data_IF_719467074098
#
_entry.id   IF_719467074098
#
_cell.length_a   1.000
_cell.length_b   1.000
_cell.length_c   1.000
_cell.angle_alpha   90.00
_cell.angle_beta   90.00
_cell.angle_gamma   90.00
#
_symmetry.space_group_name_H-M   'P 1'
#
loop_
_entity.id
_entity.type
_entity.pdbx_description
1 polymer ?
#
# COMPACT_ATOMS: atom_id res chain seq x y z
N UNK A 1 -0.08 -6.18 4.07
CA UNK A 1 -1.33 -6.47 4.79
C UNK A 1 -1.49 -4.87 4.97
N UNK A 2 -2.69 -4.28 5.33
CA UNK A 2 -3.20 -2.51 5.45
C UNK A 2 -3.90 -2.71 6.75
N UNK A 3 -3.37 -1.91 7.95
CA UNK A 3 -4.53 -2.16 9.02
C UNK A 3 -5.68 -1.45 8.79
N UNK A 4 -5.75 -0.49 8.04
CA UNK A 4 -6.91 0.37 8.00
C UNK A 4 -7.69 1.12 8.56
N UNK A 5 -7.00 1.11 10.33
CA UNK A 5 -7.81 1.47 11.38
C UNK A 5 -7.13 1.66 12.53
N UNK A 6 -5.84 2.26 11.49
CA UNK A 6 -4.71 2.72 12.60
C UNK A 6 -4.66 4.24 13.46
N UNK A 7 -4.80 4.01 14.76
CA UNK A 7 -5.47 5.05 15.79
C UNK A 7 -4.65 5.06 16.81
N UNK A 8 -4.72 5.66 18.33
CA UNK A 8 -4.04 5.92 18.36
C UNK A 8 -4.69 4.72 20.28
N UNK A 9 -6.14 4.84 20.08
CA UNK A 9 -7.09 4.01 20.90
C UNK A 9 -6.48 2.50 20.51
N UNK A 10 -5.73 2.02 19.28
CA UNK A 10 -5.29 0.44 18.99
C UNK A 10 -4.09 0.07 19.52
N UNK A 11 -3.10 1.26 20.04
CA UNK A 11 -2.20 1.12 20.38
C UNK A 11 -1.99 0.31 21.72
N UNK A 12 -1.56 -0.61 22.38
CA UNK A 12 -1.79 -1.02 23.70
C UNK A 12 -0.33 -1.23 24.66
N UNK A 13 -0.54 -0.64 25.32
CA UNK A 13 0.80 -0.99 26.50
C UNK A 13 0.74 -2.14 27.29
N UNK A 14 1.38 -3.61 26.76
CA UNK A 14 1.53 -4.70 27.88
C UNK A 14 2.40 -4.09 28.85
N UNK A 15 2.12 -4.84 30.14
CA UNK A 15 2.46 -5.29 31.64
C UNK A 15 4.20 -5.12 31.27
N UNK A 16 4.70 -5.75 30.36
CA UNK A 16 5.76 -6.03 29.64
C UNK A 16 6.62 -4.87 29.27
N UNK A 17 6.02 -3.86 29.22
CA UNK A 17 6.22 -2.05 28.74
C UNK A 17 6.32 -2.25 27.29
N UNK A 18 6.21 -3.68 26.78
CA UNK A 18 6.06 -3.26 25.03
C UNK A 18 4.58 -3.09 24.19
N UNK A 19 5.04 -2.24 23.39
CA UNK A 19 3.58 -1.80 22.78
C UNK A 19 2.88 -3.01 21.57
N UNK A 20 1.71 -3.09 21.33
CA UNK A 20 1.33 -3.88 20.58
C UNK A 20 0.28 -3.07 19.84
N UNK A 21 0.16 -3.55 18.41
CA UNK A 21 -0.52 -2.85 17.78
C UNK A 21 -1.90 -3.96 17.89
N UNK A 22 -3.20 -3.46 17.61
CA UNK A 22 -4.20 -4.28 17.76
C UNK A 22 -5.83 -4.14 17.13
N UNK A 23 -6.52 -4.63 17.32
CA UNK A 23 -7.98 -4.27 16.26
C UNK A 23 -7.46 -4.38 14.73
N UNK A 24 -7.17 -5.72 14.16
CA UNK A 24 -7.44 -5.69 12.77
C UNK A 24 -8.42 -6.33 12.39
N UNK A 25 -10.05 -5.65 12.84
CA UNK A 25 -11.11 -6.12 12.15
C UNK A 25 -11.24 -5.91 10.83
N UNK A 26 -10.83 -4.15 10.99
CA UNK A 26 -10.40 -3.80 9.56
C UNK A 26 -9.64 -4.30 8.62
N UNK A 27 -8.75 -5.27 8.96
CA UNK A 27 -7.27 -5.62 8.39
C UNK A 27 -7.67 -6.17 7.37
N UNK A 28 -6.98 -6.47 5.99
CA UNK A 28 -7.44 -7.33 5.03
C UNK A 28 -5.72 -7.13 4.20
N UNK A 29 -5.63 -8.37 4.06
CA UNK A 29 -4.48 -8.91 3.08
C UNK A 29 -4.63 -8.31 1.95
N UNK A 30 -4.43 -7.49 1.85
CA UNK A 30 -4.21 -6.50 0.29
C UNK A 30 -3.02 -6.52 0.20
N UNK A 31 -2.32 -7.54 -1.50
CA UNK A 31 -0.74 -7.22 -1.84
C UNK A 31 -0.57 -6.01 -2.54
N UNK A 32 -1.26 -5.09 -2.51
CA UNK A 32 -1.50 -3.58 -2.39
C UNK A 32 -2.65 -2.77 -2.74
N UNK A 33 -2.35 -1.45 -2.98
CA UNK A 33 -3.48 -0.12 -3.03
C UNK A 33 -5.10 -0.64 -3.32
N UNK A 34 -5.98 -0.42 -2.53
CA UNK A 34 -7.31 -0.64 -2.76
C UNK A 34 -8.50 0.43 -2.92
N UNK A 35 -9.10 0.27 -3.65
CA UNK A 35 -10.29 0.97 -4.08
C UNK A 35 -11.55 0.58 -4.06
N UNK A 36 -11.96 0.42 -2.68
CA UNK A 36 -13.44 0.53 -2.25
C UNK A 36 -14.27 1.72 -2.36
N UNK A 37 -15.76 2.01 -2.74
CA UNK A 37 -16.06 3.16 -2.71
C UNK A 37 -16.38 3.06 -0.67
N UNK A 38 -15.31 4.19 -0.14
CA UNK A 38 -15.53 4.68 1.12
C UNK A 38 -16.94 5.51 1.30
N UNK A 39 -18.17 5.16 0.74
CA UNK A 39 -19.14 5.95 1.07
C UNK A 39 -20.55 4.85 1.54
N UNK A 40 -20.45 3.93 1.85
CA UNK A 40 -21.37 2.75 2.41
C UNK A 40 -21.01 2.62 3.89
N UNK A 41 -20.07 2.30 4.11
CA UNK A 41 -19.54 1.55 5.24
C UNK A 41 -18.26 1.83 5.95
N UNK A 42 -18.12 3.32 6.06
CA UNK A 42 -17.00 3.69 6.49
C UNK A 42 -17.32 3.71 8.83
N UNK A 43 -16.90 2.75 9.47
CA UNK A 43 -17.33 2.97 10.82
C UNK A 43 -15.71 2.84 11.44
N UNK A 44 -14.96 4.41 11.21
CA UNK A 44 -14.07 4.85 11.54
C UNK A 44 -13.79 6.22 12.23
N UNK A 45 -13.06 6.25 12.90
CA UNK A 45 -12.52 7.81 13.59
C UNK A 45 -11.90 8.42 12.71
N UNK A 46 -12.55 9.37 12.23
CA UNK A 46 -11.94 10.81 10.84
C UNK A 46 -10.79 11.12 10.59
N UNK A 47 -10.24 11.29 12.14
CA UNK A 47 -9.46 11.86 12.06
C UNK A 47 -7.76 11.45 11.75
N UNK A 48 -7.84 10.45 11.86
CA UNK A 48 -7.17 9.37 11.26
C UNK A 48 -6.74 8.93 9.96
N UNK A 49 -7.65 9.85 8.68
CA UNK A 49 -8.03 9.21 7.24
C UNK A 49 -7.12 10.05 6.55
N UNK A 50 -6.25 9.89 5.56
CA UNK A 50 -5.49 10.12 4.66
C UNK A 50 -6.54 10.90 3.53
N UNK A 51 -6.05 12.13 3.05
CA UNK A 51 -6.26 12.96 1.85
C UNK A 51 -7.08 12.35 1.09
N UNK A 52 -6.56 11.10 0.13
CA UNK A 52 -6.59 10.41 -0.72
C UNK A 52 -8.00 9.08 -0.44
N UNK A 53 -8.24 9.11 0.58
CA UNK A 53 -9.49 8.17 1.71
C UNK A 53 -10.76 9.05 1.55
N UNK A 54 -10.27 10.72 1.99
CA UNK A 54 -11.34 11.95 1.66
C UNK A 54 -11.93 12.07 0.29
N UNK A 55 -10.64 12.28 -0.09
CA UNK A 55 -11.47 12.47 -1.80
C UNK A 55 -11.47 10.97 -2.89
N UNK A 56 -11.67 9.65 -2.10
CA UNK A 56 -12.49 8.81 -2.80
C UNK A 56 -11.63 8.15 -3.33
N UNK A 57 -10.21 8.53 -3.61
CA UNK A 57 -8.84 7.82 -4.85
C UNK A 57 -8.86 6.80 -4.09
N UNK A 58 -8.06 5.88 -4.82
CA UNK A 58 -7.20 4.52 -5.01
C UNK A 58 -6.14 5.08 -3.62
N UNK A 59 -6.35 4.14 -3.04
CA UNK A 59 -5.23 3.90 -1.05
C UNK A 59 -4.53 3.36 -1.25
N UNK A 60 -3.19 3.17 -0.82
CA UNK A 60 -2.22 2.03 -0.39
C UNK A 60 -2.12 2.01 1.21
N UNK A 61 -0.50 1.57 1.14
CA UNK A 61 -0.05 1.42 2.91
C UNK A 61 0.28 2.97 3.10
N UNK A 62 0.35 3.44 2.07
CA UNK A 62 0.63 4.76 2.46
C UNK A 62 -0.44 5.83 3.25
N UNK A 63 -1.51 5.15 2.74
CA UNK A 63 -2.64 5.59 4.32
C UNK A 63 -2.55 5.45 5.31
N UNK A 64 -2.03 3.81 6.11
CA UNK A 64 -1.67 3.71 7.08
C UNK A 64 -0.35 4.51 7.89
N UNK A 65 0.49 5.09 6.85
CA UNK A 65 1.87 5.56 7.04
C UNK A 65 1.14 7.44 7.18
N UNK A 66 0.27 7.60 6.78
CA UNK A 66 -0.28 8.51 7.54
C UNK A 66 -0.91 9.08 8.96
N UNK A 67 -1.86 7.77 8.95
CA UNK A 67 -2.52 7.59 10.27
C UNK A 67 -0.85 7.68 11.16
N UNK A 68 -0.09 7.03 11.41
CA UNK A 68 1.09 7.24 12.01
C UNK A 68 1.69 8.34 12.00
N UNK A 69 1.66 9.12 11.15
CA UNK A 69 1.95 10.88 11.38
C UNK A 69 0.95 11.30 12.02
N UNK A 70 -0.33 10.98 12.07
CA UNK A 70 -1.13 11.54 13.19
C UNK A 70 -1.15 11.30 14.73
N UNK A 71 -0.75 9.88 14.80
CA UNK A 71 -0.51 9.25 15.94
C UNK A 71 0.35 10.16 16.70
N UNK A 72 1.78 9.68 15.64
CA UNK A 72 2.93 10.57 16.16
C UNK A 72 2.88 12.18 16.55
N UNK A 73 1.70 13.02 15.98
CA UNK A 73 1.62 14.29 16.36
C UNK A 73 0.80 14.23 17.48
N UNK A 74 -0.09 13.22 17.69
CA UNK A 74 -0.83 13.13 19.06
C UNK A 74 -0.03 12.59 20.45
N UNK A 75 1.18 12.23 20.35
CA UNK A 75 1.68 11.63 21.19
C UNK A 75 2.46 13.14 21.69
N UNK A 76 3.23 13.71 20.85
CA UNK A 76 4.15 14.54 20.87
C UNK A 76 3.19 16.02 21.45
N UNK A 77 2.18 16.02 21.08
CA UNK A 77 1.26 17.62 21.15
C UNK A 77 0.45 17.22 22.42
N UNK A 78 -0.27 15.99 22.35
CA UNK A 78 -1.48 15.64 23.19
C UNK A 78 -2.90 16.08 22.64
N UNK A 79 -2.48 16.78 20.96
CA UNK A 79 -3.75 17.10 20.21
C UNK A 79 -3.76 16.63 19.36
N UNK A 80 -4.65 16.33 18.58
CA UNK A 80 -4.80 16.17 16.67
C UNK A 80 -4.57 17.23 15.84
N UNK A 81 -3.55 16.44 14.78
CA UNK A 81 -3.22 17.71 14.05
C UNK A 81 -4.11 18.61 13.23
N UNK A 82 -5.23 17.77 12.68
CA UNK A 82 -6.36 18.48 11.95
C UNK A 82 -7.32 17.97 12.86
N UNK A 83 -8.55 19.14 13.16
CA UNK A 83 -9.46 19.40 14.02
C UNK A 83 -10.78 20.32 13.78
N UNK A 84 -12.11 19.59 13.90
CA UNK A 84 -12.56 20.37 13.59
C UNK A 84 -14.58 19.81 14.41
N UNK A 85 -14.62 20.64 14.62
CA UNK A 85 -16.28 20.32 15.06
C UNK A 85 -17.71 19.06 14.15
N UNK A 86 -17.16 19.13 12.96
CA UNK A 86 -17.66 17.87 12.23
C UNK A 86 -16.52 17.59 10.96
N UNK A 87 -17.67 16.19 10.84
CA UNK A 87 -16.32 15.29 9.66
C UNK A 87 -16.31 16.43 8.32
N UNK A 88 -16.79 17.54 7.96
CA UNK A 88 -16.75 17.82 6.96
C UNK A 88 -15.33 19.31 7.41
N UNK A 89 -15.70 19.75 8.51
CA UNK A 89 -14.70 20.35 8.58
C UNK A 89 -13.12 19.60 8.66
N UNK A 90 -13.08 18.96 9.53
CA UNK A 90 -11.86 17.89 9.43
C UNK A 90 -11.26 17.19 7.89
N UNK A 91 -12.18 16.97 7.32
CA UNK A 91 -11.81 16.71 5.85
C UNK A 91 -11.40 18.28 4.83
N UNK A 92 -12.27 19.80 5.50
CA UNK A 92 -11.19 20.32 4.69
C UNK A 92 -9.84 20.85 5.45
N UNK A 93 -9.64 20.62 6.83
CA UNK A 93 -8.55 20.85 7.47
C UNK A 93 -7.67 19.51 6.30
N UNK A 94 -7.66 18.52 6.39
CA UNK A 94 -6.52 17.60 5.77
C UNK A 94 -6.35 17.49 4.40
N UNK A 95 -7.63 17.99 3.63
CA UNK A 95 -7.31 18.72 2.15
C UNK A 95 -6.62 19.91 2.12
N UNK A 96 -6.40 20.82 3.08
CA UNK A 96 -5.67 22.04 3.15
C UNK A 96 -3.98 21.59 3.23
N UNK A 97 -4.09 20.68 4.45
CA UNK A 97 -2.46 20.29 4.80
C UNK A 97 -1.75 20.87 5.98
N UNK A 98 -2.60 21.56 6.21
CA UNK A 98 -1.45 22.98 6.72
C UNK A 98 -1.91 22.20 8.54
N UNK A 99 -1.24 21.68 9.55
CA UNK A 99 -1.53 21.47 10.59
C UNK A 99 -0.56 22.51 11.64
N UNK A 100 -1.05 22.50 12.87
CA UNK A 100 -0.59 23.17 14.00
C UNK A 100 0.85 23.15 14.06
N UNK A 101 1.75 24.50 14.27
CA UNK A 101 3.05 23.90 14.43
C UNK A 101 2.96 23.42 16.06
N UNK A 102 4.54 22.65 16.81
CA UNK A 102 4.55 21.85 17.75
C UNK A 102 4.66 22.85 19.00
N UNK A 103 3.31 23.15 20.11
CA UNK A 103 3.79 23.68 20.94
C UNK A 103 4.80 23.46 21.96
N UNK A 104 5.95 22.15 21.54
CA UNK A 104 6.84 22.13 22.64
C UNK A 104 7.79 21.83 21.32
N UNK A 105 9.20 21.86 22.19
CA UNK A 105 10.69 21.67 21.60
C UNK A 105 10.79 20.53 20.75
N UNK A 106 10.49 20.17 19.44
CA UNK A 106 10.87 18.57 18.92
C UNK A 106 12.10 19.04 18.63
N UNK A 107 12.45 18.02 18.50
CA UNK A 107 13.75 18.08 17.24
C UNK A 107 13.94 18.02 15.77
N UNK A 108 14.95 18.43 15.27
CA UNK A 108 14.87 18.27 13.98
C UNK A 108 14.78 16.54 13.21
N UNK A 109 15.39 15.63 13.76
CA UNK A 109 15.21 14.73 13.50
C UNK A 109 13.57 14.04 13.39
N UNK A 110 13.00 14.62 14.51
CA UNK A 110 11.42 14.38 14.82
C UNK A 110 10.85 15.01 13.51
N UNK A 111 11.33 15.90 13.55
CA UNK A 111 10.13 17.12 12.42
C UNK A 111 10.60 16.36 10.63
N UNK A 112 12.01 15.79 10.80
CA UNK A 112 12.60 14.82 9.46
C UNK A 112 11.25 13.69 9.13
N UNK A 113 11.07 13.07 10.60
CA UNK A 113 10.22 12.09 10.21
C UNK A 113 8.28 12.59 9.85
N UNK A 114 7.82 13.74 10.68
CA UNK A 114 6.58 14.01 10.65
C UNK A 114 6.33 15.00 9.17
N UNK A 115 7.04 15.21 8.83
CA UNK A 115 6.54 16.44 7.70
C UNK A 115 6.29 15.64 6.55
N UNK A 116 7.41 14.39 5.90
CA UNK A 116 6.79 13.44 5.06
C UNK A 116 5.57 12.36 5.35
N UNK A 117 5.74 12.04 6.55
CA UNK A 117 4.38 11.29 6.88
C UNK A 117 3.00 11.78 7.04
N UNK A 118 3.03 13.28 7.22
CA UNK A 118 1.47 14.05 6.78
C UNK A 118 1.74 14.90 5.46
N UNK A 119 2.22 14.14 4.51
CA UNK A 119 2.33 14.70 3.07
C UNK A 119 0.99 14.25 2.51
N UNK A 120 -0.08 15.52 1.63
CA UNK A 120 -0.65 15.40 1.19
C UNK A 120 -0.48 13.83 -0.09
N UNK A 121 0.34 14.60 -0.76
CA UNK A 121 1.08 12.92 -1.45
C UNK A 121 1.00 12.01 -1.37
N UNK A 122 0.34 10.63 -1.01
CA UNK A 122 1.19 9.47 -0.97
C UNK A 122 2.15 8.90 -1.09
N UNK A 123 2.88 9.43 -2.84
CA UNK A 123 4.28 8.72 -2.98
C UNK A 123 5.28 9.41 -2.21
N UNK A 124 4.73 10.52 -2.16
CA UNK A 124 6.38 11.56 -1.02
C UNK A 124 6.11 10.97 0.80
N UNK A 125 5.14 10.30 1.11
CA UNK A 125 5.28 9.60 2.19
C UNK A 125 6.60 8.38 2.41
N UNK A 126 6.94 8.09 3.52
CA UNK A 126 7.91 6.97 3.28
C UNK A 126 7.57 5.97 3.34
N UNK A 127 7.82 4.59 2.89
CA UNK A 127 7.62 3.29 3.33
C UNK A 127 7.78 2.91 5.22
N UNK A 128 7.33 1.94 5.90
CA UNK A 128 8.20 1.48 7.06
C UNK A 128 9.64 1.16 6.74
N UNK A 129 10.12 0.38 5.74
CA UNK A 129 11.55 0.21 5.48
C UNK A 129 12.04 1.21 5.45
N UNK A 130 11.67 2.12 4.00
CA UNK A 130 12.45 3.80 4.34
C UNK A 130 12.22 4.43 5.46
N UNK A 131 11.32 4.40 6.57
CA UNK A 131 11.46 4.73 7.81
C UNK A 131 12.62 4.29 8.38
N UNK A 132 12.49 3.07 8.87
CA UNK A 132 13.60 2.46 9.77
C UNK A 132 14.81 2.48 9.54
N UNK A 133 15.07 2.95 8.18
CA UNK A 133 16.26 3.28 7.48
C UNK A 133 17.13 4.89 7.78
N UNK A 134 16.01 5.67 8.20
CA UNK A 134 16.64 6.95 8.93
C UNK A 134 17.47 6.83 9.76
N UNK A 135 18.12 7.56 10.14
CA UNK A 135 19.73 7.85 11.13
C UNK A 135 19.12 7.87 12.42
N UNK A 136 17.38 8.43 13.11
CA UNK A 136 16.83 8.56 14.26
C UNK A 136 16.62 7.21 14.43
N UNK A 137 15.61 6.24 13.31
CA UNK A 137 14.79 4.99 13.69
C UNK A 137 16.10 4.09 13.96
N UNK A 138 17.41 4.46 13.01
CA UNK A 138 18.20 3.37 13.63
C UNK A 138 18.80 3.06 15.39
N UNK A 139 18.83 4.32 15.44
CA UNK A 139 19.30 4.63 16.48
C UNK A 139 18.13 4.16 17.73
N UNK A 140 16.77 5.00 17.63
CA UNK A 140 15.92 4.12 18.27
C UNK A 140 16.00 2.56 18.67
N UNK A 141 15.74 1.93 17.20
CA UNK A 141 16.01 0.26 17.13
C UNK A 141 16.87 -0.29 17.94
N UNK A 142 18.41 0.57 18.26
CA UNK A 142 19.57 0.36 18.86
C UNK A 142 19.05 -0.22 20.13
N UNK A 143 18.38 0.69 20.33
CA UNK A 143 17.91 1.51 22.13
C UNK A 143 17.12 0.28 22.81
N UNK A 144 16.01 -0.10 21.36
CA UNK A 144 14.72 -0.70 21.84
C UNK A 144 15.59 -2.60 21.66
N UNK A 145 16.30 -2.70 21.05
CA UNK A 145 17.07 -3.99 21.00
C UNK A 145 17.77 -4.21 21.89
N UNK A 146 18.33 -3.33 22.72
CA UNK A 146 18.88 -3.34 24.19
C UNK A 146 17.92 -3.66 25.40
N UNK A 147 17.00 -2.98 25.61
CA UNK A 147 15.88 -2.83 26.28
C UNK A 147 15.31 -4.49 26.21
N UNK A 148 15.15 -5.01 25.00
CA UNK A 148 14.37 -6.51 24.72
C UNK A 148 15.39 -7.43 25.30
N UNK A 149 16.45 -7.28 25.07
CA UNK A 149 17.33 -8.35 25.62
C UNK A 149 17.48 -7.97 26.87
N UNK A 150 17.70 -6.95 27.62
CA UNK A 150 18.07 -7.12 29.17
C UNK A 150 16.74 -7.10 30.19
N UNK A 151 15.89 -6.98 29.43
CA UNK A 151 14.25 -7.13 30.19
C UNK A 151 13.84 -8.42 30.65
N UNK A 152 13.92 -8.59 32.24
CA UNK A 152 13.43 -9.86 32.56
C UNK A 152 11.97 -10.20 32.53
N UNK A 153 11.42 -9.13 31.77
CA UNK A 153 10.04 -9.60 31.89
C UNK A 153 9.33 -10.28 30.34
N UNK A 154 10.23 -9.94 29.96
CA UNK A 154 9.69 -9.88 28.24
C UNK A 154 9.88 -11.55 28.11
N UNK A 155 9.19 -12.65 27.59
CA UNK A 155 9.52 -13.96 27.55
C UNK A 155 10.12 -14.41 26.73
N UNK A 156 10.93 -15.51 26.78
CA UNK A 156 12.05 -16.03 25.92
C UNK A 156 12.03 -16.03 24.33
N UNK A 157 10.32 -16.44 24.09
CA UNK A 157 9.86 -16.70 22.77
C UNK A 157 10.03 -15.61 22.27
N UNK A 158 8.92 -14.25 22.98
CA UNK A 158 8.62 -13.22 22.62
C UNK A 158 10.17 -12.22 21.84
N UNK A 159 11.23 -12.27 22.58
CA UNK A 159 12.60 -11.75 22.87
C UNK A 159 13.18 -12.23 21.54
N UNK A 160 13.06 -13.38 21.24
CA UNK A 160 13.70 -13.90 19.90
C UNK A 160 13.46 -13.39 18.45
N UNK A 161 11.92 -13.46 18.43
CA UNK A 161 10.65 -13.17 17.73
C UNK A 161 11.19 -11.96 17.16
N UNK A 162 11.39 -10.72 18.88
CA UNK A 162 11.35 -9.26 18.71
C UNK A 162 12.75 -9.43 17.78
N UNK A 163 14.36 -9.73 18.32
CA UNK A 163 15.19 -9.71 17.61
C UNK A 163 15.38 -10.02 16.50
N UNK A 164 14.91 -10.97 16.05
CA UNK A 164 14.84 -11.57 14.36
C UNK A 164 14.40 -10.57 13.44
N UNK A 165 13.05 -10.29 14.19
CA UNK A 165 12.43 -8.85 13.13
C UNK A 165 13.12 -7.60 12.88
N UNK A 166 13.72 -7.19 14.09
CA UNK A 166 15.02 -6.25 13.98
C UNK A 166 15.97 -6.36 13.34
N UNK A 167 16.56 -7.91 13.09
CA UNK A 167 17.77 -7.95 12.22
C UNK A 167 17.19 -8.02 10.59
N UNK A 168 15.76 -8.65 10.33
CA UNK A 168 15.65 -8.78 9.19
C UNK A 168 15.51 -7.01 8.46
N UNK A 169 14.39 -6.31 9.13
CA UNK A 169 14.34 -4.45 8.94
C UNK A 169 15.68 -4.25 8.98
N UNK A 170 16.65 -4.53 9.11
CA UNK A 170 18.12 -4.03 8.48
C UNK A 170 18.30 -4.53 7.64
N UNK A 171 18.27 -5.52 7.61
CA UNK A 171 19.00 -5.87 5.88
C UNK A 171 18.00 -5.71 4.79
N UNK A 172 17.08 -5.42 4.77
CA UNK A 172 15.97 -5.04 3.85
C UNK A 172 16.42 -3.37 3.25
N UNK A 173 17.42 -3.26 2.42
CA UNK A 173 17.91 -2.16 1.67
C UNK A 173 16.86 -1.98 0.44
N UNK A 174 16.23 -0.54 0.47
CA UNK A 174 15.43 -0.12 -0.40
C UNK A 174 15.74 -0.68 -1.65
N UNK A 175 15.82 -1.13 -2.55
CA UNK A 175 15.28 -1.79 -3.97
C UNK A 175 15.64 0.16 -4.93
N UNK A 176 17.04 0.07 -5.43
CA UNK A 176 16.36 1.51 -6.01
C UNK A 176 15.66 1.59 -7.18
N UNK A 177 14.66 0.41 -7.51
CA UNK A 177 14.03 0.13 -8.50
C UNK A 177 12.45 0.25 -7.93
N UNK A 178 12.49 0.14 -6.82
CA UNK A 178 11.08 0.60 -6.03
C UNK A 178 10.27 1.75 -6.41
N UNK A 179 9.27 1.24 -7.19
CA UNK A 179 8.09 2.21 -7.78
C UNK A 179 7.85 2.53 -6.57
N UNK A 180 7.71 4.41 -6.79
CA UNK A 180 6.67 4.97 -5.81
C UNK A 180 5.34 4.61 -5.93
N UNK A 181 5.00 3.85 -4.46
CA UNK A 181 3.62 3.40 -4.54
C UNK A 181 2.38 4.46 -4.80
N UNK A 182 1.54 4.69 -5.23
CA UNK A 182 0.39 5.70 -5.58
C UNK A 182 0.52 6.18 -7.08
N UNK A 183 1.97 6.33 -7.36
CA UNK A 183 1.67 6.78 -8.89
C UNK A 183 2.12 5.94 -10.38
N UNK A 184 1.36 5.23 -11.02
CA UNK A 184 1.83 4.73 -12.29
C UNK A 184 3.64 4.97 -12.71
N UNK A 185 3.77 3.81 -12.88
CA UNK A 185 5.34 3.96 -13.09
C UNK A 185 5.44 3.81 -14.80
N UNK A 186 6.01 4.50 -15.58
CA UNK A 186 6.43 4.84 -16.91
C UNK A 186 8.01 3.48 -17.25
N UNK A 187 8.24 3.11 -15.91
CA UNK A 187 9.70 2.55 -16.40
C UNK A 187 9.57 0.85 -16.24
N UNK A 188 8.19 0.33 -16.13
CA UNK A 188 8.27 -0.84 -15.79
C UNK A 188 7.69 -1.12 -17.16
N UNK A 189 8.79 -2.19 -18.15
CA UNK A 189 8.33 -2.96 -19.31
C UNK A 189 8.13 -4.36 -19.17
N UNK A 190 7.08 -4.62 -19.16
CA UNK A 190 6.71 -5.81 -19.35
C UNK A 190 5.53 -6.70 -20.45
N UNK A 191 6.61 -7.35 -21.39
CA UNK A 191 5.33 -7.99 -22.46
C UNK A 191 5.30 -9.16 -22.89
N UNK A 192 4.62 -9.98 -23.44
CA UNK A 192 4.02 -11.45 -23.16
C UNK A 192 2.90 -11.84 -23.77
N UNK A 193 3.03 -13.28 -24.09
CA UNK A 193 1.78 -14.22 -23.89
C UNK A 193 0.52 -14.35 -23.18
N UNK A 194 -0.46 -13.76 -23.26
CA UNK A 194 -1.27 -14.55 -22.02
C UNK A 194 -2.67 -15.08 -23.06
N UNK A 195 -3.40 -15.97 -22.51
CA UNK A 195 -4.56 -16.51 -22.73
C UNK A 195 -6.01 -15.06 -22.22
N UNK A 196 -6.53 -14.71 -22.88
CA UNK A 196 -7.50 -13.70 -22.62
C UNK A 196 -8.93 -14.35 -22.66
N UNK A 197 -9.82 -14.43 -21.37
CA UNK A 197 -11.02 -15.22 -21.91
C UNK A 197 -11.86 -13.86 -22.38
N UNK A 198 -11.92 -13.91 -23.83
CA UNK A 198 -12.80 -13.25 -24.64
C UNK A 198 -14.53 -13.46 -24.70
N UNK A 199 -15.39 -12.52 -24.90
CA UNK A 199 -16.67 -12.33 -24.85
C UNK A 199 -17.67 -13.14 -25.82
N UNK A 200 -16.93 -14.34 -26.64
CA UNK A 200 -17.08 -14.80 -27.44
C UNK A 200 -17.03 -16.42 -26.69
N UNK A 201 -17.30 -16.12 -24.86
CA UNK A 201 -16.48 -17.36 -24.15
C UNK A 201 -15.25 -18.29 -24.52
N UNK A 202 -14.43 -17.38 -24.99
CA UNK A 202 -13.60 -18.95 -25.60
C UNK A 202 -12.18 -18.07 -25.13
N UNK A 203 -11.22 -18.92 -24.64
CA UNK A 203 -9.55 -18.46 -24.15
C UNK A 203 -9.05 -18.14 -25.70
N UNK A 204 -8.32 -16.81 -25.79
CA UNK A 204 -7.21 -16.41 -26.87
C UNK A 204 -6.15 -15.67 -26.45
N UNK A 205 -5.42 -16.67 -27.49
CA UNK A 205 -3.98 -15.85 -27.40
C UNK A 205 -3.66 -14.68 -27.47
N UNK A 206 -3.43 -13.55 -26.92
CA UNK A 206 -2.81 -12.32 -27.35
C UNK A 206 -1.92 -11.63 -26.57
N UNK A 207 -1.43 -10.72 -27.25
CA UNK A 207 -0.26 -9.78 -26.82
C UNK A 207 -0.61 -9.05 -25.35
N UNK A 208 0.77 -8.91 -24.52
CA UNK A 208 0.14 -8.05 -23.16
C UNK A 208 1.00 -7.13 -23.54
N UNK A 209 1.21 -6.00 -23.69
CA UNK A 209 2.29 -4.83 -23.20
C UNK A 209 2.02 -3.86 -22.04
N UNK A 210 2.79 -4.06 -21.59
CA UNK A 210 3.04 -3.18 -20.34
C UNK A 210 4.19 -1.64 -20.50
N UNK A 211 3.87 -0.79 -21.18
CA UNK A 211 5.00 0.68 -21.28
C UNK A 211 4.75 1.61 -20.98
N UNK A 212 5.29 2.63 -20.25
CA UNK A 212 5.05 4.12 -20.74
C UNK A 212 3.59 4.54 -19.59
N UNK A 213 3.19 3.62 -18.53
CA UNK A 213 1.67 3.57 -18.44
C UNK A 213 0.84 3.37 -18.77
N UNK A 214 0.97 2.34 -19.62
CA UNK A 214 -0.31 2.40 -20.73
C UNK A 214 0.31 0.46 -20.51
N UNK A 215 -1.54 0.17 -20.45
CA UNK A 215 -1.70 -1.76 -20.78
C UNK A 215 -2.09 -1.55 -22.21
N UNK A 216 -1.40 -2.32 -23.01
CA UNK A 216 -2.03 -2.31 -24.32
C UNK A 216 -2.25 -4.02 -24.41
N UNK A 217 -3.17 -4.41 -25.49
CA UNK A 217 -3.64 -6.08 -25.53
C UNK A 217 -3.89 -5.98 -27.03
N UNK A 218 -2.83 -6.93 -27.52
CA UNK A 218 -3.27 -7.07 -29.55
C UNK A 218 -4.44 -7.74 -29.54
N UNK A 219 -5.17 -7.38 -30.96
CA UNK A 219 -6.08 -8.00 -31.34
C UNK A 219 -6.34 -8.81 -31.95
N UNK A 220 -5.30 -10.08 -32.12
CA UNK A 220 -4.94 -11.48 -32.69
C UNK A 220 -4.22 -11.66 -32.05
N UNK A 221 -3.19 -12.94 -31.97
CA UNK A 221 -2.38 -13.54 -31.88
C UNK A 221 -0.85 -13.14 -32.36
N UNK A 222 -0.69 -11.82 -33.33
CA UNK A 222 0.71 -11.65 -33.99
C UNK A 222 -0.05 -10.16 -34.02
N UNK A 223 0.71 -9.62 -33.09
CA UNK A 223 0.69 -7.99 -33.29
C UNK A 223 1.02 -7.08 -34.24
N UNK A 224 1.88 -7.93 -35.20
CA UNK A 224 2.38 -7.11 -35.96
C UNK A 224 1.46 -7.64 -37.68
N UNK A 225 0.40 -8.38 -37.13
CA UNK A 225 -0.69 -8.36 -38.24
C UNK A 225 -2.25 -7.50 -38.09
N UNK A 226 -2.11 -6.80 -36.64
CA UNK A 226 -3.14 -5.80 -36.53
C UNK A 226 -3.17 -4.61 -37.45
N UNK A 227 -3.74 -4.86 -38.30
CA UNK A 227 -3.93 -3.64 -39.48
C UNK A 227 -4.62 -2.49 -38.66
N UNK A 228 -4.86 -2.37 -37.50
CA UNK A 228 -5.17 -1.07 -36.56
C UNK A 228 -4.45 -1.65 -35.04
N UNK A 229 -3.91 -0.34 -34.82
CA UNK A 229 -3.22 -0.45 -33.49
C UNK A 229 -4.41 -0.72 -32.40
N UNK A 230 -4.21 -1.45 -31.54
CA UNK A 230 -5.17 -1.70 -30.43
C UNK A 230 -5.54 -0.97 -29.06
N UNK A 231 -6.59 -1.19 -29.16
CA UNK A 231 -7.24 0.33 -27.68
C UNK A 231 -6.06 0.03 -26.80
N UNK A 232 -5.66 0.99 -26.11
CA UNK A 232 -4.79 1.01 -25.07
C UNK A 232 -5.40 1.46 -24.16
N UNK A 233 -5.59 1.25 -22.20
CA UNK A 233 -5.95 1.56 -21.00
C UNK A 233 -4.55 1.95 -20.37
N UNK A 234 -5.22 3.25 -19.85
CA UNK A 234 -4.05 3.97 -18.93
C UNK A 234 -4.01 2.89 -17.81
N UNK A 235 -2.95 3.25 -17.14
CA UNK A 235 -2.50 1.97 -15.70
C UNK A 235 -3.35 2.69 -14.09
N UNK A 236 -3.58 4.11 -14.78
CA UNK A 236 -4.09 4.90 -13.82
C UNK A 236 -6.05 4.30 -13.66
N UNK A 237 -6.45 3.61 -15.13
CA UNK A 237 -7.52 2.91 -14.75
C UNK A 237 -7.71 1.70 -14.31
N UNK A 238 -6.44 1.44 -13.78
CA UNK A 238 -6.65 -0.27 -13.25
C UNK A 238 -6.65 -0.15 -11.74
N UNK A 239 -7.85 -0.49 -11.55
CA UNK A 239 -8.16 -0.63 -9.93
C UNK A 239 -7.67 -1.48 -9.47
N UNK A 240 -7.64 -2.71 -9.66
CA UNK A 240 -6.55 -4.01 -9.06
C UNK A 240 -5.96 -5.05 -10.18
N UNK A 241 -5.09 -5.74 -9.46
CA UNK A 241 -4.72 -7.09 -10.36
C UNK A 241 -4.73 -7.94 -9.26
N UNK A 242 -5.28 -9.43 -9.33
CA UNK A 242 -5.29 -10.19 -8.13
C UNK A 242 -5.08 -11.48 -9.17
N UNK A 243 -5.14 -12.93 -8.21
CA UNK A 243 -5.16 -14.35 -9.08
C UNK A 243 -6.43 -14.39 -8.69
N UNK A 244 -7.16 -15.43 -9.63
CA UNK A 244 -8.50 -15.74 -9.60
C UNK A 244 -8.19 -17.27 -8.07
N UNK A 245 -8.76 -17.01 -7.39
CA UNK A 245 -8.71 -18.48 -6.30
C UNK A 245 -8.78 -19.68 -7.08
N UNK A 246 -8.62 -20.84 -6.63
CA UNK A 246 -8.93 -22.01 -7.47
C UNK A 246 -10.04 -22.73 -7.43
N UNK A 247 -10.89 -22.56 -6.21
CA UNK A 247 -12.01 -23.02 -6.17
C UNK A 247 -13.20 -22.05 -7.63
N UNK A 248 -12.71 -20.68 -7.93
CA UNK A 248 -13.77 -20.02 -9.09
C UNK A 248 -12.72 -20.02 -10.28
N UNK A 249 -11.28 -21.46 -10.78
CA UNK A 249 -10.76 -21.56 -11.89
C UNK A 249 -11.28 -22.32 -12.29
N UNK A 250 -12.37 -23.28 -12.25
CA UNK A 250 -12.78 -24.84 -12.80
C UNK A 250 -11.63 -25.16 -13.56
N UNK A 251 -11.29 -25.95 -14.49
CA UNK A 251 -10.63 -26.66 -14.93
C UNK A 251 -9.30 -25.91 -15.60
N UNK A 252 -9.23 -24.93 -15.15
CA UNK A 252 -8.67 -23.65 -15.94
C UNK A 252 -7.18 -22.98 -14.34
N UNK A 253 -6.26 -23.79 -14.23
CA UNK A 253 -5.48 -23.33 -12.94
C UNK A 253 -4.55 -21.52 -13.97
N UNK A 254 -4.30 -20.99 -12.82
CA UNK A 254 -2.75 -19.95 -13.04
C UNK A 254 -3.67 -18.45 -14.03
N UNK A 255 -5.15 -18.43 -13.50
CA UNK A 255 -5.83 -17.41 -13.74
C UNK A 255 -5.61 -15.87 -13.20
N UNK A 256 -5.59 -14.41 -13.65
CA UNK A 256 -5.90 -13.77 -13.04
C UNK A 256 -6.65 -12.81 -13.71
N UNK A 257 -7.10 -11.70 -12.83
CA UNK A 257 -8.04 -10.41 -13.44
C UNK A 257 -7.75 -9.03 -12.73
N UNK A 258 -7.59 -8.11 -14.34
CA UNK A 258 -7.40 -6.93 -14.20
C UNK A 258 -8.78 -6.22 -14.24
N UNK A 259 -9.12 -5.32 -12.94
CA UNK A 259 -10.23 -4.78 -12.71
C UNK A 259 -9.76 -3.63 -12.70
N UNK A 260 -10.48 -2.80 -13.75
CA UNK A 260 -10.70 -1.50 -13.73
C UNK A 260 -11.66 -0.41 -13.38
N UNK A 261 -11.37 1.00 -13.40
CA UNK A 261 -12.20 1.29 -11.86
C UNK A 261 -13.47 1.79 -12.81
N UNK A 262 -14.09 1.82 -14.29
CA UNK A 262 -15.02 1.39 -14.49
C UNK A 262 -15.98 0.51 -14.31
N UNK A 263 -15.07 -0.47 -13.60
CA UNK A 263 -16.07 -2.07 -12.76
C UNK A 263 -15.81 -2.72 -14.27
N UNK A 264 -15.62 -2.89 -15.34
CA UNK A 264 -14.94 -3.07 -16.64
C UNK A 264 -13.56 -4.48 -15.98
N UNK A 265 -13.52 -5.86 -16.38
CA UNK A 265 -12.60 -6.63 -16.16
C UNK A 265 -12.36 -7.75 -16.97
N UNK A 266 -10.93 -7.80 -17.15
CA UNK A 266 -10.24 -8.32 -18.21
C UNK A 266 -9.65 -9.38 -17.49
N UNK A 267 -10.16 -10.92 -17.81
CA UNK A 267 -9.65 -12.50 -16.87
C UNK A 267 -9.01 -12.41 -18.22
N UNK A 268 -7.11 -13.43 -17.55
CA UNK A 268 -6.61 -13.49 -17.98
C UNK A 268 -5.67 -14.62 -17.37
N UNK A 269 -4.93 -15.79 -18.28
CA UNK A 269 -4.57 -16.77 -17.75
C UNK A 269 -3.05 -17.08 -18.20
N UNK A 270 -2.05 -17.43 -17.29
CA UNK A 270 -0.90 -17.39 -17.65
C UNK A 270 -0.68 -19.16 -17.38
N UNK A 271 0.90 -19.15 -18.37
CA UNK A 271 0.96 -20.64 -18.84
C UNK A 271 1.77 -21.60 -17.99
N UNK A 272 1.64 -20.73 -16.17
CA UNK A 272 2.51 -21.21 -15.03
C UNK A 272 1.55 -20.45 -13.72
N UNK A 273 1.59 -21.28 -12.63
CA UNK A 273 1.60 -20.24 -11.53
C UNK A 273 2.52 -19.07 -11.72
N UNK A 274 3.66 -19.63 -11.52
CA UNK A 274 4.95 -18.56 -10.98
C UNK A 274 5.14 -17.75 -12.62
N UNK A 275 4.73 -17.40 -13.87
CA UNK A 275 4.27 -16.47 -14.60
C UNK A 275 3.24 -16.03 -14.14
N UNK A 276 1.95 -16.32 -13.54
CA UNK A 276 0.77 -16.01 -13.29
C UNK A 276 1.59 -14.53 -11.89
N UNK A 277 1.79 -15.14 -11.05
CA UNK A 277 2.91 -14.31 -10.46
C UNK A 277 3.68 -13.30 -10.52
N UNK A 278 4.18 -13.58 -11.31
CA UNK A 278 5.40 -12.54 -11.54
C UNK A 278 4.66 -11.49 -13.01
N UNK A 279 3.37 -11.70 -13.19
CA UNK A 279 2.79 -10.82 -14.02
C UNK A 279 2.05 -10.12 -13.30
N UNK A 280 1.32 -10.49 -12.15
CA UNK A 280 0.51 -10.10 -11.09
C UNK A 280 1.59 -8.82 -10.80
N UNK A 281 3.07 -9.33 -10.08
CA UNK A 281 3.26 -8.42 -9.50
C UNK A 281 4.42 -7.22 -10.51
N UNK A 282 4.73 -7.06 -11.89
CA UNK A 282 5.02 -6.41 -12.24
C UNK A 282 3.85 -5.41 -12.83
N UNK A 283 2.87 -5.62 -12.77
CA UNK A 283 1.22 -4.58 -13.10
C UNK A 283 1.60 -4.31 -11.94
N UNK A 284 1.43 -4.93 -10.55
CA UNK A 284 1.11 -4.11 -9.39
C UNK A 284 2.22 -3.08 -9.44
N UNK A 285 3.41 -3.11 -9.29
CA UNK A 285 4.45 -2.49 -10.02
C UNK A 285 4.61 -1.65 -10.71
N UNK A 286 3.87 -1.27 -12.15
CA UNK A 286 3.21 -1.13 -13.42
C UNK A 286 2.27 0.54 -12.53
N UNK A 287 1.27 -0.05 -11.88
CA UNK A 287 0.18 1.01 -11.22
C UNK A 287 0.71 1.20 -10.07
N UNK A 288 1.96 1.05 -9.37
CA UNK A 288 2.56 1.61 -8.36
C UNK A 288 1.01 1.09 -7.09
N UNK A 289 0.66 -0.05 -7.48
CA UNK A 289 0.30 -0.58 -6.28
C UNK A 289 1.46 -1.06 -5.23
#
# INVERSE_FOLDING_TARGET
>A
MMHRDLKSANIFLMPTGIIKLGDFGFSKQYTDSVSLDVGSSFCGTPYYLAPELWERKRYSKKADMWSLGVILYELLTLHRPFKGPSQREIMQQVLYGKYDPFSCAVSDGMKGLMDPLLSKDPAARPTTTQLLQTELLKYVANIFEEIVRNSEVIEKHDKERILKQLSEARVKTPSPNAVQPGLVSTDVLREGYLLKYSSDMKWKKRFFSIKNGQLRISLSENPEKDGVSPKSASLETVNDIFPVPEAYCRSNPNQLVIWFTNGQKIIAMAKSAEERDIWISDFQRACGM
#
